data_IF_516546513256
#
_entry.id   IF_516546513256
#
_cell.length_a   1.000
_cell.length_b   1.000
_cell.length_c   1.000
_cell.angle_alpha   90.00
_cell.angle_beta   90.00
_cell.angle_gamma   90.00
#
_symmetry.space_group_name_H-M   'P 1'
#
loop_
_entity.id
_entity.type
_entity.pdbx_description
1 polymer ?
#
# COMPACT_ATOMS: atom_id res chain seq x y z
N UNK A 1 2.36 33.58 14.54
CA UNK A 1 3.77 32.42 14.49
C UNK A 1 3.85 32.21 15.79
N UNK A 2 3.58 31.08 16.59
CA UNK A 2 3.88 30.64 18.25
C UNK A 2 5.12 29.67 17.69
N UNK A 3 6.66 30.75 17.80
CA UNK A 3 7.52 29.73 17.79
C UNK A 3 7.62 28.85 19.04
N UNK A 4 7.49 27.53 18.86
CA UNK A 4 7.30 26.84 19.64
C UNK A 4 8.89 26.89 20.20
N UNK A 5 9.62 27.46 21.39
CA UNK A 5 10.75 27.19 22.15
C UNK A 5 11.02 26.22 22.09
N UNK A 6 11.82 25.25 21.98
CA UNK A 6 13.11 24.11 21.75
C UNK A 6 13.31 23.75 23.30
N UNK A 7 13.31 22.69 23.94
CA UNK A 7 14.59 22.57 25.63
C UNK A 7 14.88 23.40 24.99
N UNK A 8 16.13 23.78 26.43
CA UNK A 8 16.66 24.59 25.97
C UNK A 8 17.83 23.49 26.19
N UNK A 9 17.97 21.72 26.96
CA UNK A 9 18.52 20.74 26.63
C UNK A 9 18.82 20.48 25.61
N UNK A 10 17.42 20.77 24.41
CA UNK A 10 17.32 19.98 23.16
C UNK A 10 18.96 20.78 22.14
N UNK A 11 18.77 22.09 22.36
CA UNK A 11 19.87 23.20 21.92
C UNK A 11 21.11 22.86 22.11
N UNK A 12 21.65 22.53 23.46
CA UNK A 12 23.06 22.44 23.98
C UNK A 12 23.11 20.80 23.52
N UNK A 13 22.21 19.93 23.55
CA UNK A 13 22.35 18.33 22.53
C UNK A 13 23.16 19.01 20.94
N UNK A 14 22.43 19.34 20.55
CA UNK A 14 22.87 19.76 19.12
C UNK A 14 24.07 20.90 18.88
N UNK A 15 24.13 21.52 19.80
CA UNK A 15 25.58 22.17 19.76
C UNK A 15 26.80 21.22 19.98
N UNK A 16 26.21 20.61 21.33
CA UNK A 16 27.41 19.18 21.55
C UNK A 16 27.95 18.49 20.10
N UNK A 17 26.77 18.21 19.27
CA UNK A 17 27.38 17.50 17.76
C UNK A 17 28.12 18.60 17.04
N UNK A 18 28.34 19.63 17.18
CA UNK A 18 29.89 20.20 16.50
C UNK A 18 30.56 20.92 17.73
N UNK A 19 30.34 20.29 18.41
CA UNK A 19 31.63 20.64 19.48
C UNK A 19 33.02 20.16 18.81
N UNK A 20 34.16 21.50 18.99
CA UNK A 20 35.27 20.96 18.55
C UNK A 20 36.30 19.87 19.03
N UNK A 21 35.92 19.36 20.01
CA UNK A 21 36.73 18.01 20.58
C UNK A 21 36.18 16.96 19.93
N UNK A 22 37.12 16.08 19.25
CA UNK A 22 36.29 14.99 18.31
C UNK A 22 35.54 13.69 18.97
N UNK A 23 36.22 13.44 20.69
CA UNK A 23 35.47 12.87 20.83
C UNK A 23 34.28 13.26 21.72
N UNK A 24 34.14 14.76 22.34
CA UNK A 24 32.80 14.90 22.22
C UNK A 24 31.50 15.37 21.73
N UNK A 25 32.10 15.71 20.39
CA UNK A 25 31.18 15.57 18.96
C UNK A 25 30.79 13.41 19.02
N UNK A 26 31.78 12.84 18.77
CA UNK A 26 31.28 11.77 18.45
C UNK A 26 30.24 11.32 19.16
N UNK A 27 30.89 11.19 20.88
CA UNK A 27 29.52 11.01 21.60
C UNK A 27 28.38 11.58 21.50
N UNK A 28 28.16 13.11 20.79
CA UNK A 28 27.08 13.66 20.79
C UNK A 28 26.03 13.19 19.55
N UNK A 29 26.78 13.36 18.77
CA UNK A 29 26.25 12.42 17.40
C UNK A 29 25.63 11.43 17.30
N UNK A 30 26.17 10.45 18.11
CA UNK A 30 25.86 8.99 18.02
C UNK A 30 24.57 9.37 19.53
N UNK A 31 24.79 9.94 20.14
CA UNK A 31 23.51 10.00 21.09
C UNK A 31 22.62 10.73 20.46
N UNK A 32 22.53 11.78 19.54
CA UNK A 32 21.64 12.22 18.90
C UNK A 32 20.72 11.02 18.17
N UNK A 33 21.47 9.90 17.00
CA UNK A 33 21.43 9.45 16.20
C UNK A 33 20.50 8.36 16.64
N UNK A 34 20.79 8.24 17.95
CA UNK A 34 20.01 6.65 18.68
C UNK A 34 18.95 7.49 19.33
N UNK A 35 18.85 9.27 19.49
CA UNK A 35 17.38 9.64 20.40
C UNK A 35 16.25 9.65 19.36
N UNK A 36 17.18 10.02 17.80
CA UNK A 36 15.98 9.43 16.80
C UNK A 36 15.29 8.68 16.35
N UNK A 37 16.37 7.57 16.30
CA UNK A 37 15.74 6.30 15.68
C UNK A 37 14.02 6.18 16.17
N UNK A 38 13.81 5.83 17.34
CA UNK A 38 12.47 5.72 17.73
C UNK A 38 11.35 6.72 17.35
N UNK A 39 11.65 7.83 17.23
CA UNK A 39 10.45 8.81 16.48
C UNK A 39 10.45 8.37 15.13
N UNK A 40 11.59 8.28 14.49
CA UNK A 40 11.91 8.15 12.98
C UNK A 40 11.12 7.02 12.23
N UNK A 41 11.17 5.59 13.40
CA UNK A 41 10.62 4.44 12.95
C UNK A 41 9.36 4.88 13.49
N UNK A 42 8.66 5.62 14.48
CA UNK A 42 6.81 5.36 14.41
C UNK A 42 6.05 6.50 13.08
N UNK A 43 7.20 7.19 12.99
CA UNK A 43 6.55 8.09 12.07
C UNK A 43 6.83 7.65 10.75
N UNK A 44 7.62 6.86 10.28
CA UNK A 44 7.90 5.83 8.88
C UNK A 44 6.30 5.08 9.15
N UNK A 45 6.12 4.44 10.00
CA UNK A 45 5.07 3.79 10.17
C UNK A 45 3.97 4.19 10.19
N UNK A 46 3.45 5.54 10.64
CA UNK A 46 2.06 5.99 11.16
C UNK A 46 2.06 6.59 9.69
N UNK A 47 3.10 7.12 9.16
CA UNK A 47 2.53 7.93 7.70
C UNK A 47 2.28 6.78 6.57
N UNK A 48 2.94 5.80 6.91
CA UNK A 48 2.48 4.58 5.64
C UNK A 48 0.97 4.29 5.25
N UNK A 49 0.92 4.73 4.07
CA UNK A 49 -0.78 4.55 3.62
C UNK A 49 0.05 2.88 3.70
N UNK A 50 -0.06 2.06 3.26
CA UNK A 50 -0.14 0.51 3.48
C UNK A 50 -0.09 -0.14 5.15
N UNK A 51 -0.37 0.35 6.00
CA UNK A 51 -0.76 0.33 7.34
C UNK A 51 -2.24 -0.78 7.40
N UNK A 52 -2.92 -0.18 6.46
CA UNK A 52 -4.38 -0.69 6.92
C UNK A 52 -4.77 -2.29 5.63
N UNK A 53 -3.57 -2.57 4.84
CA UNK A 53 -3.80 -3.29 3.92
C UNK A 53 -2.81 -4.31 4.29
N UNK A 54 -1.31 -4.39 5.01
CA UNK A 54 -0.23 -4.89 4.79
C UNK A 54 -0.48 -5.37 6.49
N UNK A 55 0.24 -7.11 6.71
CA UNK A 55 -0.22 -7.08 7.82
C UNK A 55 1.34 -7.32 8.03
N UNK A 56 1.98 -6.51 9.10
CA UNK A 56 3.49 -6.10 9.24
C UNK A 56 4.12 -7.49 10.56
N UNK A 57 4.72 -8.27 9.93
CA UNK A 57 5.56 -9.22 10.43
C UNK A 57 6.94 -9.24 10.81
N UNK A 58 7.08 -8.85 11.77
CA UNK A 58 8.84 -8.66 12.05
C UNK A 58 9.23 -10.22 12.85
N UNK A 59 10.11 -10.55 11.86
CA UNK A 59 11.17 -11.67 11.67
C UNK A 59 12.33 -11.76 12.70
N UNK A 60 12.03 -13.09 13.34
CA UNK A 60 13.30 -13.79 14.16
C UNK A 60 14.28 -13.50 13.40
N UNK A 61 15.61 -13.08 14.39
CA UNK A 61 16.87 -13.17 13.63
C UNK A 61 17.50 -14.30 12.98
N UNK A 62 17.89 -14.66 11.32
CA UNK A 62 17.81 -16.04 11.09
C UNK A 62 16.51 -16.71 10.41
N UNK A 63 15.19 -16.45 10.60
CA UNK A 63 14.15 -16.83 10.40
C UNK A 63 13.92 -16.52 9.13
N UNK A 64 13.22 -17.28 7.56
CA UNK A 64 12.71 -17.14 6.45
C UNK A 64 11.42 -16.49 6.22
N UNK A 65 11.56 -15.62 5.41
CA UNK A 65 10.10 -15.18 5.18
C UNK A 65 9.06 -16.62 4.74
N UNK A 66 9.13 -17.53 4.87
CA UNK A 66 7.66 -18.61 4.14
C UNK A 66 6.79 -18.53 4.98
N UNK A 67 5.81 -18.60 3.92
CA UNK A 67 4.79 -18.28 4.04
C UNK A 67 3.71 -19.64 3.57
N UNK A 68 2.95 -20.38 4.20
CA UNK A 68 2.12 -21.45 3.86
C UNK A 68 0.91 -21.08 2.81
N UNK A 69 0.95 -21.25 1.39
CA UNK A 69 0.14 -21.25 0.35
C UNK A 69 -1.69 -21.54 0.80
N UNK A 70 -2.70 -21.12 0.08
CA UNK A 70 -3.67 -21.75 0.50
C UNK A 70 -3.56 -23.02 -0.40
N UNK A 71 -4.29 -24.24 0.32
CA UNK A 71 -3.76 -25.78 0.39
C UNK A 71 -5.34 -26.15 -0.92
N UNK A 72 -6.08 -24.90 -1.47
CA UNK A 72 -7.02 -25.26 -2.59
C UNK A 72 -6.52 -24.30 -3.45
N UNK A 73 -5.85 -24.61 -4.68
CA UNK A 73 -5.71 -24.08 -5.86
C UNK A 73 -7.32 -23.43 -6.71
N UNK A 74 -7.46 -22.01 -7.04
CA UNK A 74 -8.34 -21.80 -7.97
C UNK A 74 -8.84 -22.72 -9.16
N UNK A 75 -10.13 -23.01 -8.64
CA UNK A 75 -10.59 -24.24 -9.70
C UNK A 75 -10.65 -25.48 -9.26
N UNK A 76 -10.05 -25.92 -8.32
CA UNK A 76 -9.96 -26.89 -7.45
C UNK A 76 -11.14 -27.22 -6.13
N UNK A 77 -11.76 -26.21 -5.94
CA UNK A 77 -12.51 -26.73 -5.02
C UNK A 77 -13.74 -28.24 -5.05
N UNK A 78 -14.23 -27.89 -6.32
CA UNK A 78 -14.54 -29.53 -6.00
C UNK A 78 -13.93 -30.72 -5.40
N UNK A 79 -12.64 -30.50 -5.89
CA UNK A 79 -12.04 -31.82 -5.09
C UNK A 79 -12.26 -32.34 -3.87
N UNK A 80 -12.56 -31.09 -3.23
CA UNK A 80 -12.83 -31.15 -1.54
C UNK A 80 -14.06 -31.05 -0.93
N UNK A 81 -14.94 -31.02 -1.80
CA UNK A 81 -16.07 -31.71 -1.67
C UNK A 81 -16.64 -32.82 -1.03
N UNK A 82 -17.26 -32.89 0.42
CA UNK A 82 -17.94 -34.15 1.11
C UNK A 82 -18.62 -35.25 0.07
N UNK A 83 -18.57 -36.36 0.27
CA UNK A 83 -19.85 -36.99 -0.83
C UNK A 83 -20.67 -37.48 0.50
N UNK A 84 -21.59 -37.91 -0.34
CA UNK A 84 -22.32 -38.51 0.67
C UNK A 84 -22.24 -39.87 -0.10
N UNK A 85 -22.10 -40.60 1.55
CA UNK A 85 -21.58 -42.24 1.33
C UNK A 85 -22.97 -43.42 2.20
N UNK A 86 -22.47 -44.24 1.95
CA UNK A 86 -23.36 -44.99 2.17
C UNK A 86 -23.14 -45.89 3.35
N UNK A 87 -23.96 -46.69 4.27
CA UNK A 87 -23.90 -47.29 5.44
C UNK A 87 -22.52 -47.94 5.68
N UNK A 88 -21.91 -48.51 4.45
CA UNK A 88 -20.89 -49.31 4.66
C UNK A 88 -19.88 -48.55 3.64
N UNK A 89 -19.63 -47.66 3.61
CA UNK A 89 -18.37 -46.80 2.50
C UNK A 89 -16.96 -46.67 3.15
N UNK A 90 -16.18 -46.92 2.85
CA UNK A 90 -15.00 -46.34 3.04
C UNK A 90 -14.99 -44.99 2.61
N UNK A 91 -14.56 -44.04 3.68
CA UNK A 91 -14.29 -42.71 3.76
C UNK A 91 -13.18 -42.20 2.53
N UNK A 92 -13.57 -41.08 1.65
CA UNK A 92 -12.05 -41.57 1.17
C UNK A 92 -11.28 -40.37 1.50
N UNK A 93 -10.16 -40.97 1.32
CA UNK A 93 -9.09 -40.48 1.78
C UNK A 93 -8.31 -39.05 0.75
N UNK A 94 -8.37 -37.85 1.57
CA UNK A 94 -7.71 -36.96 0.12
C UNK A 94 -5.91 -36.28 0.89
N UNK A 95 -5.31 -36.40 0.27
CA UNK A 95 -3.59 -35.44 0.51
C UNK A 95 -3.75 -34.62 -0.16
N UNK A 96 -3.43 -33.51 1.37
CA UNK A 96 -3.27 -32.14 1.05
C UNK A 96 -1.77 -31.82 1.30
N UNK A 97 -1.49 -31.74 -0.30
CA UNK A 97 0.15 -31.01 -0.07
C UNK A 97 -0.25 -29.34 -0.66
N UNK A 98 0.55 -28.94 0.80
CA UNK A 98 1.01 -27.54 0.82
C UNK A 98 2.01 -27.29 0.33
N UNK A 99 1.77 -25.79 -0.49
CA UNK A 99 2.85 -25.51 -1.14
C UNK A 99 3.00 -24.20 0.20
N UNK A 100 4.48 -23.53 -0.27
CA UNK A 100 5.39 -22.46 0.75
C UNK A 100 5.86 -21.56 -0.38
N UNK A 101 5.28 -20.32 -0.14
CA UNK A 101 5.50 -19.15 -1.19
C UNK A 101 6.98 -18.20 0.18
N UNK A 102 8.17 -18.54 -0.53
CA UNK A 102 9.38 -17.63 0.23
C UNK A 102 9.53 -16.12 -0.60
N UNK A 103 9.10 -15.33 0.60
CA UNK A 103 9.10 -14.09 0.12
C UNK A 103 10.42 -13.30 0.28
N UNK A 104 11.12 -12.60 -0.46
CA UNK A 104 12.36 -12.05 -0.68
C UNK A 104 12.16 -10.28 0.20
N UNK A 105 12.82 -10.52 1.13
CA UNK A 105 13.37 -9.35 1.54
C UNK A 105 14.54 -8.73 1.01
N UNK A 106 14.59 -7.02 1.38
CA UNK A 106 15.36 -6.57 0.03
C UNK A 106 15.85 -5.17 1.05
N UNK A 107 16.83 -4.54 1.19
CA UNK A 107 17.42 -3.07 2.12
C UNK A 107 17.00 -1.87 1.34
N UNK A 108 16.22 -1.10 2.04
CA UNK A 108 16.26 0.15 1.52
C UNK A 108 17.14 1.06 2.38
N UNK A 109 17.90 1.91 1.87
CA UNK A 109 19.12 2.93 2.77
C UNK A 109 18.75 4.53 2.03
N UNK A 110 18.44 5.03 3.32
CA UNK A 110 18.55 7.15 2.94
C UNK A 110 19.68 7.33 3.95
N UNK A 111 20.09 8.02 3.41
CA UNK A 111 21.39 9.17 4.30
C UNK A 111 20.75 10.76 3.92
N UNK A 112 20.97 11.79 4.94
CA UNK A 112 20.79 12.90 5.07
C UNK A 112 21.50 14.07 5.77
N UNK A 113 22.56 14.91 5.35
CA UNK A 113 23.39 15.67 5.95
C UNK A 113 23.02 16.94 6.26
N UNK A 114 23.56 18.17 6.29
CA UNK A 114 23.79 19.48 6.96
C UNK A 114 25.21 20.11 7.31
N UNK A 115 25.32 21.17 6.89
CA UNK A 115 26.23 22.28 7.22
C UNK A 115 26.76 21.62 8.85
N UNK A 116 27.26 21.48 9.58
CA UNK A 116 28.21 21.89 11.05
C UNK A 116 27.60 23.43 11.42
N UNK A 117 27.59 24.67 10.29
CA UNK A 117 27.21 25.44 10.94
C UNK A 117 25.94 25.85 11.38
N UNK A 118 24.72 24.92 10.56
CA UNK A 118 23.72 25.06 11.14
C UNK A 118 23.90 24.54 13.00
N UNK A 119 24.20 23.59 12.67
CA UNK A 119 24.12 22.95 14.52
C UNK A 119 24.75 24.19 15.27
N UNK A 120 26.14 24.88 15.00
CA UNK A 120 26.50 25.81 15.73
C UNK A 120 25.55 26.90 16.28
N UNK A 121 24.79 27.46 15.26
CA UNK A 121 24.09 28.66 14.92
C UNK A 121 22.97 27.96 15.91
N UNK A 122 22.87 27.01 16.18
CA UNK A 122 21.26 26.17 17.08
C UNK A 122 20.19 26.25 15.95
N UNK A 123 20.72 26.00 14.57
CA UNK A 123 19.12 26.27 13.44
C UNK A 123 18.31 25.08 13.50
N UNK A 124 17.78 24.74 14.45
CA UNK A 124 16.85 23.17 14.67
C UNK A 124 15.90 23.15 13.60
N UNK A 125 15.54 24.19 13.34
CA UNK A 125 14.73 24.44 12.04
C UNK A 125 14.62 23.78 11.17
N UNK A 126 15.73 23.90 10.27
CA UNK A 126 16.56 23.87 9.30
C UNK A 126 16.90 22.10 9.18
N UNK A 127 17.37 21.43 10.98
CA UNK A 127 17.65 20.36 10.79
C UNK A 127 16.04 19.42 10.80
N UNK A 128 15.79 19.81 11.79
CA UNK A 128 14.32 19.28 11.52
C UNK A 128 13.61 19.30 10.58
N UNK A 129 14.03 20.02 9.81
CA UNK A 129 12.80 19.69 8.21
C UNK A 129 14.18 18.69 7.53
N UNK A 130 15.52 18.74 7.89
CA UNK A 130 15.83 17.93 6.70
C UNK A 130 15.73 16.43 7.55
N UNK A 131 15.03 16.46 8.54
CA UNK A 131 15.10 14.75 8.90
C UNK A 131 13.70 14.37 8.80
N UNK A 132 12.53 15.36 8.34
CA UNK A 132 11.26 14.80 8.08
C UNK A 132 11.47 14.52 6.77
N UNK A 133 12.54 15.22 5.87
CA UNK A 133 12.83 15.02 4.30
C UNK A 133 13.87 13.65 4.56
N UNK A 134 14.41 13.25 5.32
CA UNK A 134 14.76 11.62 5.45
C UNK A 134 13.43 10.54 5.65
N UNK A 135 12.80 11.08 6.36
CA UNK A 135 11.23 10.40 7.30
C UNK A 135 10.74 9.76 5.65
N UNK A 136 10.35 11.02 4.93
CA UNK A 136 9.71 11.50 3.56
C UNK A 136 10.00 10.25 2.84
N UNK A 137 11.41 10.03 3.11
CA UNK A 137 12.42 9.23 1.26
C UNK A 137 11.91 8.16 1.58
N UNK A 138 11.69 7.50 2.72
CA UNK A 138 11.21 5.92 3.81
C UNK A 138 9.91 5.66 3.59
N UNK A 139 9.18 6.18 3.78
CA UNK A 139 7.57 6.30 3.50
C UNK A 139 7.62 6.32 2.13
N UNK A 140 7.66 7.07 0.51
CA UNK A 140 7.38 7.40 0.27
C UNK A 140 7.96 5.83 -0.97
N UNK A 141 9.06 5.26 -0.60
CA UNK A 141 10.34 4.27 -0.81
C UNK A 141 9.23 2.86 -0.84
N UNK A 142 8.52 2.77 0.98
CA UNK A 142 8.27 1.86 1.21
C UNK A 142 6.63 1.74 0.22
N UNK A 143 6.17 2.93 0.15
CA UNK A 143 4.51 2.73 -0.22
C UNK A 143 4.37 2.46 -1.69
N UNK A 144 5.39 3.29 -2.79
CA UNK A 144 5.85 2.78 -3.85
C UNK A 144 6.04 0.86 -3.97
N UNK A 145 7.12 0.40 -3.43
CA UNK A 145 7.30 -0.90 -3.48
C UNK A 145 6.13 -1.90 -2.89
N UNK A 146 4.88 -1.31 -1.94
CA UNK A 146 4.05 -1.99 -1.39
C UNK A 146 2.68 -2.26 -2.57
N UNK A 147 2.63 -0.98 -3.58
CA UNK A 147 1.83 -0.99 -4.15
C UNK A 147 2.14 -1.52 -5.87
N UNK A 148 3.30 -1.32 -6.23
CA UNK A 148 3.74 -2.06 -7.34
C UNK A 148 3.74 -3.79 -6.95
N UNK A 149 3.76 -3.69 -5.93
CA UNK A 149 3.16 -5.62 -5.21
C UNK A 149 2.04 -5.61 -5.45
N UNK A 150 1.16 -5.04 -5.44
CA UNK A 150 -0.47 -5.09 -5.46
C UNK A 150 -1.02 -4.83 -7.01
N UNK A 151 -0.25 -4.09 -7.58
CA UNK A 151 -0.32 -4.19 -9.16
C UNK A 151 0.26 -5.05 -9.73
N UNK A 152 1.39 -5.11 -9.50
CA UNK A 152 1.89 -6.60 -10.12
C UNK A 152 0.95 -8.03 -9.86
N UNK A 153 0.22 -8.46 -8.90
CA UNK A 153 -0.70 -9.12 -8.30
C UNK A 153 -1.79 -8.99 -8.70
N UNK A 154 -2.35 -8.29 -9.17
CA UNK A 154 -3.91 -7.40 -9.84
C UNK A 154 -3.77 -8.25 -11.25
N UNK A 155 -2.43 -7.68 -12.00
CA UNK A 155 -2.34 -7.83 -13.39
C UNK A 155 -1.86 -9.56 -13.53
N UNK A 156 -0.74 -9.79 -12.61
CA UNK A 156 -1.12 -11.02 -12.74
C UNK A 156 -1.88 -12.36 -12.52
N UNK A 157 -3.27 -11.94 -12.26
CA UNK A 157 -4.40 -12.31 -12.12
C UNK A 157 -5.36 -12.21 -13.70
N UNK A 158 -4.91 -11.35 -14.10
CA UNK A 158 -5.51 -11.23 -15.54
C UNK A 158 -6.67 -10.79 -15.75
N UNK A 159 -7.27 -10.63 -14.64
CA UNK A 159 -8.67 -10.22 -14.73
C UNK A 159 -9.19 -8.59 -14.59
N UNK A 160 -9.65 -8.24 -15.53
CA UNK A 160 -9.89 -6.67 -15.49
C UNK A 160 -11.54 -6.32 -15.41
N UNK A 161 -12.44 -5.42 -14.58
CA UNK A 161 -13.41 -5.22 -14.53
C UNK A 161 -13.28 -4.12 -15.10
N UNK A 162 -14.47 -3.54 -16.01
CA UNK A 162 -15.22 -2.30 -16.69
C UNK A 162 -16.43 -2.50 -17.12
N UNK A 163 -16.63 -0.97 -17.07
CA UNK A 163 -18.23 -0.70 -16.51
C UNK A 163 -19.22 -1.59 -17.16
N UNK A 164 -18.34 -1.87 -18.46
CA UNK A 164 -18.85 -2.36 -20.20
C UNK A 164 -19.27 -3.73 -19.20
N UNK A 165 -18.53 -4.42 -18.39
CA UNK A 165 -18.46 -6.18 -18.75
C UNK A 165 -16.91 -6.56 -18.00
N UNK A 166 -16.83 -7.53 -17.67
CA UNK A 166 -15.64 -8.12 -17.16
C UNK A 166 -15.06 -9.23 -17.78
N UNK A 167 -13.76 -8.86 -18.11
CA UNK A 167 -13.12 -9.94 -18.75
C UNK A 167 -12.56 -11.16 -17.90
N UNK A 168 -13.16 -12.70 -17.60
CA UNK A 168 -13.70 -13.44 -19.17
C UNK A 168 -14.86 -13.68 -18.21
N UNK A 169 -15.94 -12.86 -17.81
CA UNK A 169 -17.67 -12.60 -18.04
C UNK A 169 -18.09 -12.52 -19.42
N UNK A 170 -17.21 -13.24 -20.34
CA UNK A 170 -17.82 -13.16 -21.80
C UNK A 170 -19.60 -13.61 -21.74
N UNK A 171 -20.79 -13.06 -21.73
CA UNK A 171 -22.17 -12.61 -21.70
C UNK A 171 -22.97 -11.71 -20.91
N UNK A 172 -22.30 -10.68 -20.86
CA UNK A 172 -23.40 -9.06 -20.38
C UNK A 172 -22.67 -8.14 -21.31
N UNK A 173 -23.39 -8.07 -22.44
CA UNK A 173 -23.37 -6.88 -23.16
C UNK A 173 -24.13 -6.01 -22.74
N UNK A 174 -23.75 -5.21 -21.73
CA UNK A 174 -24.30 -4.27 -21.15
C UNK A 174 -23.37 -3.36 -22.08
N UNK A 175 -24.63 -2.15 -22.68
CA UNK A 175 -24.22 -0.86 -23.60
C UNK A 175 -23.43 0.03 -22.66
N UNK A 176 -22.52 0.42 -22.97
CA UNK A 176 -21.69 1.30 -22.31
C UNK A 176 -22.60 2.92 -22.09
N UNK A 177 -22.79 3.41 -21.52
CA UNK A 177 -23.70 4.32 -21.20
C UNK A 177 -22.61 5.84 -20.86
N UNK A 178 -21.21 5.89 -20.02
CA UNK A 178 -20.48 6.59 -19.86
C UNK A 178 -19.33 6.52 -20.66
N UNK A 179 -18.98 7.73 -20.73
CA UNK A 179 -17.79 8.15 -21.87
C UNK A 179 -16.54 7.76 -21.06
N UNK A 180 -15.59 7.19 -21.94
CA UNK A 180 -14.18 6.97 -21.30
C UNK A 180 -13.93 8.10 -20.57
N UNK A 181 -13.11 7.76 -18.97
CA UNK A 181 -12.45 8.52 -18.50
C UNK A 181 -13.36 8.77 -17.09
N UNK A 182 -15.04 8.33 -16.96
CA UNK A 182 -16.11 8.63 -15.83
C UNK A 182 -16.04 7.64 -15.12
N UNK A 183 -16.01 7.47 -14.17
CA UNK A 183 -16.03 6.82 -12.67
C UNK A 183 -17.80 6.41 -12.81
N UNK A 184 -18.39 5.31 -12.64
CA UNK A 184 -19.96 4.95 -12.35
C UNK A 184 -20.01 3.97 -11.40
N UNK A 185 -20.95 4.35 -11.00
CA UNK A 185 -21.67 3.38 -9.39
C UNK A 185 -21.59 1.97 -10.39
N UNK A 186 -21.63 1.54 -11.38
CA UNK A 186 -22.05 0.21 -11.97
C UNK A 186 -20.91 -0.64 -11.63
N UNK A 187 -19.64 0.31 -12.29
CA UNK A 187 -18.40 -0.52 -12.17
C UNK A 187 -18.00 -1.08 -10.80
N UNK A 188 -18.09 -0.22 -9.28
CA UNK A 188 -18.47 -0.67 -8.13
C UNK A 188 -19.15 -2.01 -7.99
N UNK A 189 -20.59 -2.03 -8.35
CA UNK A 189 -21.08 -2.83 -8.38
C UNK A 189 -21.10 -4.24 -8.99
N UNK A 190 -20.10 -4.33 -10.49
CA UNK A 190 -19.58 -5.17 -11.19
C UNK A 190 -18.08 -5.98 -10.52
N UNK A 191 -17.14 -5.02 -9.81
CA UNK A 191 -16.12 -5.09 -9.39
C UNK A 191 -16.43 -6.18 -8.07
N UNK A 192 -17.22 -5.71 -7.45
CA UNK A 192 -17.91 -6.73 -5.91
C UNK A 192 -18.43 -7.95 -6.80
N UNK A 193 -19.52 -7.91 -7.77
CA UNK A 193 -19.72 -8.91 -8.36
C UNK A 193 -19.02 -10.44 -9.06
N UNK A 194 -17.88 -9.10 -9.64
CA UNK A 194 -17.02 -10.40 -10.28
C UNK A 194 -15.53 -10.43 -8.99
N UNK A 195 -15.23 -9.88 -7.87
CA UNK A 195 -14.86 -10.93 -6.86
C UNK A 195 -15.35 -11.37 -6.19
N UNK A 196 -16.94 -11.60 -5.52
CA UNK A 196 -17.32 -12.71 -5.11
C UNK A 196 -17.13 -13.74 -6.01
N UNK A 197 -17.66 -13.63 -7.41
CA UNK A 197 -17.22 -15.22 -8.40
C UNK A 197 -16.34 -15.00 -9.01
N UNK A 198 -15.36 -15.02 -8.70
CA UNK A 198 -13.64 -15.10 -8.81
C UNK A 198 -13.24 -15.79 -7.76
N UNK A 199 -13.54 -15.89 -6.60
CA UNK A 199 -13.50 -15.92 -5.32
C UNK A 199 -13.34 -17.50 -5.54
N UNK A 200 -14.39 -18.56 -6.62
CA UNK A 200 -14.26 -19.81 -6.50
C UNK A 200 -14.95 -20.45 -5.46
N UNK A 201 -16.32 -19.55 -5.04
CA UNK A 201 -17.01 -20.40 -3.99
C UNK A 201 -16.39 -21.10 -2.25
N UNK A 202 -14.96 -20.61 -2.41
CA UNK A 202 -14.65 -20.42 -1.08
C UNK A 202 -15.13 -19.28 -0.45
N UNK A 203 -15.65 -20.11 0.58
CA UNK A 203 -16.49 -18.44 1.13
C UNK A 203 -15.96 -17.56 2.05
N UNK A 204 -14.44 -17.63 2.40
CA UNK A 204 -13.55 -16.71 3.29
C UNK A 204 -13.14 -15.57 1.82
N UNK A 205 -13.24 -15.46 0.88
CA UNK A 205 -12.43 -14.78 -0.17
C UNK A 205 -13.38 -14.09 -0.79
N UNK A 206 -13.37 -13.25 -1.55
CA UNK A 206 -13.83 -12.06 -2.68
C UNK A 206 -15.21 -11.73 -2.16
N UNK A 207 -14.75 -10.90 -1.28
CA UNK A 207 -15.73 -9.67 -0.98
C UNK A 207 -15.05 -8.14 -0.96
N UNK A 208 -15.33 -7.70 -1.83
CA UNK A 208 -14.90 -5.99 -1.67
C UNK A 208 -15.08 -5.29 -0.56
N UNK A 209 -14.07 -5.25 -0.14
CA UNK A 209 -14.28 -4.04 1.29
C UNK A 209 -13.58 -2.56 0.77
N UNK A 210 -12.44 -2.45 -0.18
CA UNK A 210 -12.02 -1.14 -0.30
C UNK A 210 -11.66 -1.22 -1.88
N UNK A 211 -11.94 0.17 -2.08
CA UNK A 211 -11.23 0.47 -3.68
C UNK A 211 -10.80 1.51 -3.90
N UNK A 212 -9.68 1.99 -4.51
CA UNK A 212 -8.19 2.46 -4.36
C UNK A 212 -8.19 3.50 -6.19
N UNK A 213 -8.50 4.76 -5.91
CA UNK A 213 -9.21 5.32 -7.45
C UNK A 213 -8.18 6.79 -7.44
N UNK A 214 -8.53 7.62 -8.42
CA UNK A 214 -7.91 8.91 -8.68
C UNK A 214 -8.35 9.88 -8.17
N UNK A 215 -7.81 11.21 -7.92
CA UNK A 215 -8.45 12.21 -7.58
C UNK A 215 -10.06 12.66 -8.94
N UNK A 216 -9.59 12.68 -9.96
CA UNK A 216 -10.45 12.51 -10.98
C UNK A 216 -11.89 11.81 -11.01
N UNK A 217 -11.35 10.40 -10.60
CA UNK A 217 -12.98 9.47 -10.37
C UNK A 217 -13.67 9.79 -8.94
N UNK A 218 -13.02 10.80 -8.25
CA UNK A 218 -13.60 11.12 -6.48
C UNK A 218 -14.31 12.72 -7.16
N UNK A 219 -14.05 13.04 -8.19
CA UNK A 219 -14.48 14.20 -8.71
C UNK A 219 -16.12 14.04 -9.50
N UNK A 220 -15.93 12.82 -10.14
CA UNK A 220 -16.92 12.47 -11.43
C UNK A 220 -18.12 11.73 -9.48
N UNK A 221 -17.70 11.02 -8.86
CA UNK A 221 -18.30 10.83 -8.24
C UNK A 221 -19.35 11.90 -7.45
N UNK A 222 -18.41 12.93 -6.65
CA UNK A 222 -19.03 14.59 -6.26
C UNK A 222 -19.86 14.87 -7.85
N UNK A 223 -19.95 14.83 -8.47
CA UNK A 223 -20.89 15.28 -9.91
C UNK A 223 -21.86 14.62 -10.02
N UNK A 224 -21.90 13.40 -9.22
CA UNK A 224 -23.31 12.67 -9.52
C UNK A 224 -24.79 13.26 -9.48
N UNK A 225 -25.82 12.96 -9.82
CA UNK A 225 -26.76 14.30 -9.74
C UNK A 225 -27.64 13.30 -8.88
N UNK A 226 -28.60 14.07 -8.71
CA UNK A 226 -29.79 13.34 -7.25
C UNK A 226 -30.51 12.29 -7.88
N UNK A 227 -30.61 12.22 -9.15
CA UNK A 227 -31.15 11.03 -9.99
C UNK A 227 -30.87 9.79 -10.08
N UNK A 228 -29.34 9.84 -9.88
CA UNK A 228 -28.23 8.25 -9.91
C UNK A 228 -28.17 8.15 -8.27
N UNK A 229 -28.00 9.08 -7.36
CA UNK A 229 -27.98 8.72 -6.12
C UNK A 229 -28.58 9.33 -5.23
N UNK A 230 -29.64 8.53 -3.87
CA UNK A 230 -30.85 8.94 -3.30
C UNK A 230 -30.24 10.25 -2.47
N UNK A 231 -30.94 11.15 -2.13
CA UNK A 231 -30.18 11.99 -1.39
C UNK A 231 -29.47 11.76 0.41
N UNK A 232 -30.30 10.86 1.05
CA UNK A 232 -29.85 9.94 2.06
C UNK A 232 -28.33 9.39 1.86
N UNK A 233 -28.11 8.50 0.35
CA UNK A 233 -26.65 7.93 0.09
C UNK A 233 -25.90 9.08 0.12
N UNK A 234 -26.44 10.04 -0.70
CA UNK A 234 -24.78 11.29 -0.93
C UNK A 234 -24.79 11.84 0.92
N UNK A 235 -25.44 12.36 1.26
CA UNK A 235 -25.24 12.50 2.30
C UNK A 235 -24.23 11.16 3.67
N UNK A 236 -24.37 10.23 3.41
CA UNK A 236 -23.97 9.23 4.30
C UNK A 236 -22.33 9.31 3.27
N UNK A 237 -22.36 9.60 1.66
CA UNK A 237 -21.12 9.40 1.43
C UNK A 237 -20.09 11.35 1.66
N UNK A 238 -20.66 11.57 1.75
CA UNK A 238 -20.29 13.21 1.72
C UNK A 238 -20.58 13.86 3.39
N UNK A 239 -20.95 13.31 4.23
CA UNK A 239 -21.14 13.91 5.64
C UNK A 239 -20.55 12.95 6.45
N UNK A 240 -19.96 11.76 6.21
CA UNK A 240 -18.97 11.44 7.06
C UNK A 240 -17.70 12.27 7.25
N UNK A 241 -17.82 12.97 7.99
CA UNK A 241 -16.71 14.47 8.06
C UNK A 241 -15.34 14.22 8.57
N UNK A 242 -15.87 12.92 9.30
CA UNK A 242 -14.62 12.35 10.84
C UNK A 242 -13.42 11.44 10.19
N UNK A 243 -13.62 11.21 8.97
CA UNK A 243 -12.50 10.21 8.20
C UNK A 243 -12.17 10.53 6.63
N UNK A 244 -12.93 11.41 5.75
CA UNK A 244 -13.10 11.51 4.43
C UNK A 244 -13.26 10.39 4.02
N UNK A 245 -13.49 9.10 4.01
CA UNK A 245 -14.15 7.93 3.48
C UNK A 245 -15.17 8.02 2.72
N UNK A 246 -15.55 8.12 1.17
CA UNK A 246 -16.63 8.04 0.71
C UNK A 246 -17.31 6.55 1.20
N UNK A 247 -18.42 5.94 1.42
CA UNK A 247 -19.27 4.50 1.51
C UNK A 247 -19.65 4.38 0.37
N UNK A 248 -19.54 3.02 -0.69
CA UNK A 248 -20.72 3.29 -1.50
C UNK A 248 -21.17 1.33 -1.34
N UNK A 249 -21.90 1.18 -1.81
CA UNK A 249 -22.66 -0.17 -1.36
C UNK A 249 -21.68 -1.25 -0.29
N UNK A 250 -21.70 -0.46 0.91
CA UNK A 250 -20.21 -1.33 1.48
C UNK A 250 -18.94 -1.45 1.10
N UNK A 251 -18.50 -0.45 0.27
CA UNK A 251 -17.02 -0.65 -0.15
C UNK A 251 -16.79 0.61 0.45
N UNK A 252 -15.67 1.21 0.53
CA UNK A 252 -14.81 1.75 1.58
C UNK A 252 -13.85 2.79 -0.28
N UNK A 253 -14.26 4.44 -0.33
CA UNK A 253 -13.41 4.76 -1.26
C UNK A 253 -12.16 4.89 -0.91
N UNK A 254 -10.95 4.94 -1.10
CA UNK A 254 -9.57 5.87 -0.87
C UNK A 254 -9.18 6.67 -2.22
N UNK A 255 -9.26 7.87 -1.94
CA UNK A 255 -8.47 8.56 -2.93
C UNK A 255 -7.08 8.76 -2.87
N UNK A 256 -6.58 8.50 -4.38
CA UNK A 256 -4.68 8.52 -4.02
C UNK A 256 -4.36 9.27 -5.67
N UNK A 257 -3.36 10.26 -5.08
CA UNK A 257 -2.55 11.41 -5.77
C UNK A 257 -1.83 10.31 -6.88
N UNK A 258 -1.50 9.07 -6.73
CA UNK A 258 -0.25 8.70 -7.64
C UNK A 258 -1.17 7.67 -8.75
N UNK A 259 -2.62 7.86 -8.79
CA UNK A 259 -3.91 7.36 -9.50
C UNK A 259 -4.06 8.27 -11.07
N UNK A 260 -4.11 7.66 -11.27
CA UNK A 260 -5.08 9.16 -12.79
C UNK A 260 -4.31 8.89 -13.94
N UNK A 261 -4.82 9.31 -14.97
CA UNK A 261 -3.72 9.56 -16.27
C UNK A 261 -2.53 9.82 -16.17
N UNK A 262 -1.41 9.53 -16.63
CA UNK A 262 -0.34 9.99 -16.99
C UNK A 262 0.53 9.71 -15.47
N UNK A 263 0.21 9.07 -14.01
CA UNK A 263 0.28 9.26 -12.97
C UNK A 263 1.48 7.65 -12.37
N UNK A 264 2.24 8.05 -11.57
CA UNK A 264 3.19 7.11 -11.10
C UNK A 264 2.55 5.63 -11.53
N UNK A 265 1.37 5.25 -11.04
CA UNK A 265 1.10 3.84 -10.96
C UNK A 265 0.97 3.35 -12.35
N UNK A 266 0.18 4.20 -13.33
CA UNK A 266 -0.61 4.25 -14.34
C UNK A 266 0.82 3.97 -15.36
N UNK A 267 1.47 4.67 -15.37
CA UNK A 267 2.81 4.76 -15.78
C UNK A 267 3.55 3.30 -15.72
N UNK A 268 3.25 2.74 -14.57
CA UNK A 268 4.07 1.18 -13.74
C UNK A 268 2.92 0.13 -14.74
N UNK A 269 1.83 0.34 -14.46
CA UNK A 269 0.61 -0.59 -15.58
C UNK A 269 1.06 -0.69 -16.87
N UNK A 270 1.69 0.38 -17.54
CA UNK A 270 1.85 0.83 -18.85
C UNK A 270 3.47 0.45 -19.55
N UNK A 271 3.78 0.86 -18.47
CA UNK A 271 5.26 1.02 -19.04
C UNK A 271 5.98 -0.46 -18.73
N UNK A 272 5.85 -0.76 -17.24
CA UNK A 272 6.62 -2.09 -16.71
C UNK A 272 5.77 -3.41 -17.00
N UNK A 273 4.43 -3.35 -17.04
CA UNK A 273 3.84 -4.62 -16.72
C UNK A 273 3.22 -4.52 -18.43
N UNK A 274 3.36 -3.76 -19.39
CA UNK A 274 3.19 -3.87 -20.44
C UNK A 274 1.57 -3.59 -20.84
N UNK A 275 0.77 -3.45 -19.89
CA UNK A 275 -1.04 -3.29 -19.58
C UNK A 275 -0.96 -2.28 -20.61
N UNK A 276 -1.69 -2.24 -21.83
CA UNK A 276 -2.64 -1.29 -22.48
C UNK A 276 -4.03 -1.00 -22.11
N UNK A 277 -4.62 -0.05 -22.27
CA UNK A 277 -6.06 0.35 -22.02
C UNK A 277 -7.29 -0.50 -22.99
N UNK A 278 -8.24 -0.77 -21.83
CA UNK A 278 -9.26 -1.84 -23.42
C UNK A 278 -9.76 -1.15 -24.01
N UNK A 279 -10.43 -1.21 -24.87
CA UNK A 279 -11.18 -1.10 -26.17
C UNK A 279 -12.71 -1.73 -25.88
N UNK A 280 -13.76 -0.51 -25.51
CA UNK A 280 -14.78 -1.55 -25.33
C UNK A 280 -15.89 -0.78 -26.43
N UNK A 281 -16.49 -1.23 -27.50
CA UNK A 281 -17.52 -0.44 -27.56
C UNK A 281 -17.11 0.55 -28.47
N UNK A 282 -15.63 0.54 -29.00
CA UNK A 282 -15.06 1.76 -29.73
C UNK A 282 -14.08 3.09 -28.81
N UNK A 283 -14.79 2.96 -27.40
CA UNK A 283 -14.12 3.72 -26.45
C UNK A 283 -13.15 2.78 -26.24
N UNK A 284 -11.73 3.77 -25.95
CA UNK A 284 -10.64 3.65 -25.34
C UNK A 284 -10.97 3.87 -23.69
N UNK A 285 -10.72 3.18 -22.82
CA UNK A 285 -10.75 3.47 -21.45
C UNK A 285 -9.64 4.12 -20.92
N UNK A 286 -9.33 5.19 -20.00
CA UNK A 286 -8.77 5.88 -19.53
C UNK A 286 -7.80 5.53 -18.45
N UNK A 287 -8.45 5.25 -17.61
CA UNK A 287 -8.36 5.00 -15.92
C UNK A 287 -8.37 3.76 -15.76
N UNK A 288 -7.09 3.49 -14.05
CA UNK A 288 -7.47 2.47 -13.39
C UNK A 288 -8.31 2.71 -12.12
N UNK A 289 -9.08 2.02 -11.46
CA UNK A 289 -8.57 1.70 -10.15
C UNK A 289 -8.59 0.10 -9.49
N UNK A 290 -8.59 0.52 -8.64
CA UNK A 290 -7.99 -0.98 -7.40
C UNK A 290 -8.92 -1.43 -6.56
N UNK A 291 -9.52 -2.75 -6.72
CA UNK A 291 -10.35 -3.15 -5.56
C UNK A 291 -9.73 -4.27 -4.46
N UNK A 292 -9.69 -4.15 -3.35
CA UNK A 292 -9.15 -5.67 -2.22
C UNK A 292 -9.99 -5.29 -1.72
N UNK A 293 -10.00 -6.74 -1.55
CA UNK A 293 -10.56 -7.55 -0.06
C UNK A 293 -9.67 -7.44 0.88
N UNK A 294 -9.90 -6.47 1.84
CA UNK A 294 -9.45 -6.36 3.55
C UNK A 294 -9.93 -7.37 3.97
N UNK A 295 -11.28 -8.14 4.04
CA UNK A 295 -12.12 -8.48 4.94
C UNK A 295 -11.13 -9.50 6.38
N UNK A 296 -9.96 -10.11 5.10
CA UNK A 296 -9.22 -10.90 6.61
C UNK A 296 -8.02 -10.51 5.92
N UNK A 297 -6.36 -9.68 7.18
CA UNK A 297 -5.45 -9.19 6.63
C UNK A 297 -4.47 -10.43 6.01
N UNK A 298 -4.88 -11.76 6.38
CA UNK A 298 -3.81 -12.81 6.23
C UNK A 298 -3.46 -13.08 4.89
N UNK A 299 -3.85 -11.99 3.45
CA UNK A 299 -3.07 -12.37 2.57
C UNK A 299 -2.30 -11.26 2.04
N UNK A 300 -2.41 -10.36 2.27
CA UNK A 300 -1.09 -8.75 2.25
C UNK A 300 -0.68 -9.44 3.14
N UNK A 301 1.42 -9.43 2.84
CA UNK A 301 2.18 -9.86 4.11
C UNK A 301 3.17 -8.51 3.54
N UNK A 302 3.63 -7.99 4.97
CA UNK A 302 4.70 -7.24 4.83
C UNK A 302 5.83 -7.79 5.93
N UNK A 303 6.92 -8.79 5.53
CA UNK A 303 8.15 -9.44 6.09
C UNK A 303 8.65 -8.08 6.79
N UNK A 304 9.19 -7.94 7.87
CA UNK A 304 10.25 -6.84 8.08
C UNK A 304 11.73 -7.59 9.10
N UNK A 305 12.37 -7.89 8.17
CA UNK A 305 13.77 -8.67 8.47
C UNK A 305 14.60 -7.50 9.69
N UNK A 306 14.15 -6.03 9.67
CA UNK A 306 15.50 -5.24 9.77
C UNK A 306 14.80 -3.88 9.60
N UNK A 307 13.79 -3.77 11.49
CA UNK A 307 13.20 -2.11 11.43
C UNK A 307 14.33 -1.42 11.06
N UNK A 308 14.03 0.26 11.21
CA UNK A 308 14.41 0.86 10.94
C UNK A 308 16.04 1.49 12.06
N UNK A 309 17.01 1.63 11.65
CA UNK A 309 18.08 1.40 12.37
C UNK A 309 18.57 2.98 11.61
N UNK A 310 19.22 4.00 12.97
CA UNK A 310 20.14 4.85 12.30
C UNK A 310 21.55 5.30 12.65
N UNK A 311 22.49 5.73 11.97
CA UNK A 311 23.68 5.55 12.31
C UNK A 311 23.92 7.50 11.50
N UNK A 312 24.92 7.58 12.69
CA UNK A 312 25.82 8.89 12.41
C UNK A 312 26.77 8.48 11.39
N UNK A 313 27.14 9.71 10.26
CA UNK A 313 28.06 9.48 9.23
C UNK A 313 29.22 10.21 9.93
N UNK A 314 30.09 9.89 10.23
CA UNK A 314 31.61 10.22 10.76
C UNK A 314 32.47 10.38 9.59
N UNK A 315 32.03 9.88 8.45
CA UNK A 315 32.88 10.56 7.00
C UNK A 315 32.54 11.76 6.63
N UNK A 316 31.65 12.39 7.37
CA UNK A 316 31.27 13.63 6.38
C UNK A 316 32.21 15.00 7.67
N UNK A 317 32.80 14.95 8.09
CA UNK A 317 33.41 15.68 9.12
C UNK A 317 34.93 16.35 8.51
N UNK A 318 35.12 15.81 7.36
CA UNK A 318 36.25 16.52 6.64
C UNK A 318 35.62 17.78 5.66
N UNK A 319 34.36 17.71 5.34
CA UNK A 319 33.37 18.54 4.81
C UNK A 319 33.00 19.50 4.85
N UNK A 320 33.07 19.57 6.68
CA UNK A 320 32.23 20.19 7.70
C UNK A 320 30.67 20.31 7.64
N UNK A 321 30.25 19.01 7.81
CA UNK A 321 29.10 18.58 7.76
C UNK A 321 29.05 17.35 8.69
N UNK A 322 27.77 17.28 9.40
CA UNK A 322 26.89 16.20 9.77
C UNK A 322 25.92 15.60 9.24
N UNK A 323 25.64 14.62 9.07
CA UNK A 323 24.60 13.73 8.41
C UNK A 323 24.34 12.40 9.80
N UNK A 324 23.31 12.19 9.28
CA UNK A 324 22.55 10.26 9.57
C UNK A 324 22.01 9.87 8.36
N UNK A 325 22.26 8.21 8.51
CA UNK A 325 22.08 7.49 7.38
C UNK A 325 21.40 6.23 8.13
N UNK A 326 20.48 5.70 7.57
CA UNK A 326 20.01 4.57 8.00
C UNK A 326 19.61 3.86 6.76
N UNK A 327 18.87 2.03 6.96
CA UNK A 327 18.48 1.17 6.55
C UNK A 327 17.31 0.14 7.49
N UNK A 328 16.55 -0.24 6.54
CA UNK A 328 15.79 -1.09 7.00
C UNK A 328 15.22 -2.32 6.06
N UNK A 329 15.67 -3.47 6.60
CA UNK A 329 14.86 -4.33 5.59
C UNK A 329 13.47 -4.96 5.71
N UNK A 330 12.97 -5.01 4.51
CA UNK A 330 11.83 -5.68 4.44
C UNK A 330 11.27 -6.29 2.74
N UNK A 331 10.12 -6.86 3.15
CA UNK A 331 9.74 -7.35 1.78
C UNK A 331 7.95 -6.86 1.80
N UNK A 332 7.23 -7.40 0.61
CA UNK A 332 5.66 -7.30 0.31
C UNK A 332 5.34 -8.62 -0.61
N UNK A 333 4.51 -9.01 -0.12
CA UNK A 333 3.93 -10.15 -0.83
C UNK A 333 2.09 -10.24 -0.62
N UNK A 334 1.58 -10.78 -1.65
CA UNK A 334 0.16 -10.99 -2.46
C UNK A 334 0.13 -12.25 -1.96
N UNK A 335 -0.38 -13.03 -0.83
CA UNK A 335 -0.22 -14.22 -1.03
C UNK A 335 -1.85 -14.78 -1.95
N UNK A 336 -2.86 -14.41 -1.74
CA UNK A 336 -3.77 -15.05 -2.36
C UNK A 336 -4.50 -14.00 -3.00
N UNK A 337 -3.73 -13.91 -4.68
CA UNK A 337 -4.14 -12.96 -6.38
C UNK A 337 -5.64 -12.91 -5.95
N UNK A 338 -6.53 -13.27 -5.79
CA UNK A 338 -8.19 -13.11 -5.71
C UNK A 338 -8.73 -12.16 -5.17
N UNK A 339 -7.89 -12.13 -4.39
CA UNK A 339 -8.21 -10.47 -3.02
C UNK A 339 -7.89 -9.06 -3.97
N UNK A 340 -7.26 -9.32 -5.07
CA UNK A 340 -7.18 -7.90 -5.68
C UNK A 340 -7.86 -8.08 -7.16
N UNK A 341 -8.55 -6.82 -7.75
CA UNK A 341 -9.01 -6.65 -8.87
C UNK A 341 -8.69 -5.44 -9.35
N UNK A 342 -8.27 -5.21 -10.71
CA UNK A 342 -8.74 -3.95 -11.44
C UNK A 342 -9.87 -3.81 -12.23
N UNK A 343 -10.26 -2.71 -11.72
CA UNK A 343 -11.25 -2.37 -12.62
C UNK A 343 -10.48 -0.72 -13.64
N UNK A 344 -11.55 -0.93 -14.43
CA UNK A 344 -10.81 -0.04 -15.58
C UNK A 344 -12.29 1.04 -16.58
N UNK A 345 -11.98 2.23 -16.29
CA UNK A 345 -13.04 3.25 -17.14
C UNK A 345 -12.44 4.68 -17.84
#
# INVERSE_FOLDING_TARGET
>A
MNFQRYPQEAIDALRATAHADSEVRAKAQKAFAAELQWPLRQGVFDRDNLGGIYEKQVLAPGAQANYPLDFVKPGDEDQFIAFAMPKQGRVPERHVEGDELWVPTFQIANSIDWSLKYAKEARFDVIMRAIRVYEAGFVRKINSDGWRTILGAADGRGMVVTANGSAPFTGSTLVPTAAAGQFTKELISRMKTAMTRGAGGNGNAGRLTDVYLSMEAMEDIRAWDVDEIDEFTRREIFVSKEYGLAQIYGVVLHEMTEFGEGQEYENFLKTTLARSHQTVNSVTLKEYCIGLDLSTMDSFVMPIREELQTYEDPSLYREQRAGIFGWMEHGFAVLDPRRVLIGEF
#
